data_IF_919316754252
#
_entry.id   IF_919316754252
#
_cell.length_a   1.000
_cell.length_b   1.000
_cell.length_c   1.000
_cell.angle_alpha   90.00
_cell.angle_beta   90.00
_cell.angle_gamma   90.00
#
_symmetry.space_group_name_H-M   'P 1'
#
loop_
_entity.id
_entity.type
_entity.pdbx_description
1 polymer ?
#
# COMPACT_ATOMS: atom_id res chain seq x y z
N UNK A 1 51.03 43.44 -29.74
CA UNK A 1 51.05 42.56 -27.84
C UNK A 1 49.63 43.03 -27.41
N UNK A 2 49.06 44.34 -27.84
CA UNK A 2 48.05 44.53 -26.61
C UNK A 2 46.64 43.90 -27.28
N UNK A 3 46.46 43.47 -29.02
CA UNK A 3 45.12 42.49 -29.20
C UNK A 3 45.26 41.24 -28.93
N UNK A 4 46.57 40.86 -28.12
CA UNK A 4 46.24 39.55 -28.18
C UNK A 4 46.03 39.63 -26.28
N UNK A 5 46.32 40.12 -25.89
CA UNK A 5 46.19 40.08 -23.97
C UNK A 5 44.47 40.76 -23.97
N UNK A 6 43.98 41.86 -24.90
CA UNK A 6 42.61 42.15 -24.72
C UNK A 6 41.96 40.82 -25.20
N UNK A 7 42.08 39.86 -26.46
CA UNK A 7 41.51 38.74 -26.44
C UNK A 7 41.22 37.76 -25.53
N UNK A 8 42.67 37.38 -25.35
CA UNK A 8 42.46 36.63 -23.50
C UNK A 8 41.78 37.26 -22.06
N UNK A 9 41.68 38.45 -22.07
CA UNK A 9 40.87 39.05 -20.84
C UNK A 9 39.59 38.80 -21.31
N UNK A 10 38.95 38.52 -22.77
CA UNK A 10 37.79 38.65 -23.32
C UNK A 10 37.28 37.36 -23.03
N UNK A 11 37.72 35.79 -23.45
CA UNK A 11 38.16 34.62 -23.47
C UNK A 11 37.35 34.00 -22.45
N UNK A 12 38.51 34.68 -20.93
CA UNK A 12 38.73 34.22 -19.75
C UNK A 12 36.93 34.98 -19.01
N UNK A 13 36.86 36.15 -19.44
CA UNK A 13 35.16 36.20 -19.09
C UNK A 13 33.87 35.65 -19.69
N UNK A 14 33.98 35.00 -20.84
CA UNK A 14 33.44 34.02 -21.28
C UNK A 14 33.27 32.35 -20.68
N UNK A 15 34.72 32.24 -20.41
CA UNK A 15 34.56 31.20 -19.18
C UNK A 15 34.09 31.08 -18.10
N UNK A 16 34.45 32.37 -17.60
CA UNK A 16 33.49 32.60 -16.28
C UNK A 16 31.73 32.56 -16.01
N UNK A 17 31.35 33.34 -17.55
CA UNK A 17 30.41 33.13 -17.78
C UNK A 17 29.03 31.72 -18.33
N UNK A 18 29.67 30.68 -18.87
CA UNK A 18 29.70 29.51 -19.35
C UNK A 18 29.83 28.34 -17.71
N UNK A 19 30.98 28.83 -16.67
CA UNK A 19 30.83 28.19 -15.37
C UNK A 19 30.07 28.55 -14.86
N UNK A 20 29.55 29.94 -14.62
CA UNK A 20 28.37 30.33 -13.58
C UNK A 20 27.28 30.28 -14.31
N UNK A 21 26.82 29.84 -15.54
CA UNK A 21 25.59 29.19 -16.11
C UNK A 21 25.34 27.57 -15.67
N UNK A 22 26.86 26.85 -16.10
CA UNK A 22 26.54 25.62 -15.46
C UNK A 22 26.48 25.34 -14.03
N UNK A 23 27.04 26.07 -13.24
CA UNK A 23 26.78 25.80 -11.60
C UNK A 23 25.55 26.16 -11.08
N UNK A 24 24.83 27.12 -12.40
CA UNK A 24 23.45 27.13 -11.39
C UNK A 24 22.27 25.84 -12.23
N UNK A 25 22.83 25.71 -13.44
CA UNK A 25 22.03 24.60 -14.27
C UNK A 25 21.97 23.30 -13.06
N UNK A 26 23.44 23.10 -12.57
CA UNK A 26 23.61 21.56 -11.46
C UNK A 26 23.05 21.95 -10.37
N UNK A 27 22.93 22.69 -9.60
CA UNK A 27 22.19 23.49 -8.51
C UNK A 27 20.37 23.52 -9.03
N UNK A 28 20.13 24.13 -10.04
CA UNK A 28 18.67 23.52 -10.51
C UNK A 28 18.65 22.17 -10.41
N UNK A 29 19.15 21.29 -11.08
CA UNK A 29 19.13 19.89 -11.27
C UNK A 29 18.85 18.85 -10.34
N UNK A 30 19.87 19.61 -9.15
CA UNK A 30 20.42 19.06 -7.49
C UNK A 30 18.83 19.66 -6.76
N UNK A 31 18.49 20.42 -6.80
CA UNK A 31 17.20 21.33 -5.86
C UNK A 31 15.87 20.27 -6.71
N UNK A 32 15.80 20.21 -8.02
CA UNK A 32 14.78 19.44 -7.84
C UNK A 32 14.58 17.83 -7.98
N UNK A 33 16.15 17.16 -7.77
CA UNK A 33 16.27 15.78 -7.61
C UNK A 33 15.90 16.04 -6.14
N UNK A 34 16.15 16.65 -5.07
CA UNK A 34 16.02 16.65 -3.66
C UNK A 34 14.51 16.82 -3.55
N UNK A 35 13.84 18.04 -4.05
CA UNK A 35 12.13 18.13 -4.45
C UNK A 35 11.83 16.49 -4.45
N UNK A 36 11.99 16.30 -5.87
CA UNK A 36 11.29 14.38 -6.32
C UNK A 36 11.05 14.18 -5.41
N UNK A 37 12.50 13.98 -4.55
CA UNK A 37 12.86 12.67 -3.63
C UNK A 37 11.97 13.07 -2.21
N UNK A 38 11.44 13.66 -1.87
CA UNK A 38 11.30 14.49 -0.56
C UNK A 38 9.60 14.52 -0.98
N UNK A 39 9.14 14.69 -1.54
CA UNK A 39 7.62 14.45 -2.23
C UNK A 39 6.99 13.14 -2.20
N UNK A 40 8.00 12.05 -2.64
CA UNK A 40 7.79 10.65 -2.94
C UNK A 40 8.00 10.18 -1.60
N UNK A 41 8.88 10.48 -0.78
CA UNK A 41 8.95 9.94 0.36
C UNK A 41 7.45 10.45 1.79
N UNK A 42 7.07 11.97 1.99
CA UNK A 42 5.99 12.45 2.24
C UNK A 42 4.49 11.40 1.76
N UNK A 43 4.21 11.62 0.49
CA UNK A 43 3.42 10.64 0.13
C UNK A 43 3.78 9.10 0.14
N UNK A 44 4.38 8.47 0.74
CA UNK A 44 4.63 6.88 0.94
C UNK A 44 4.30 6.84 2.37
N UNK A 45 4.97 7.62 3.48
CA UNK A 45 4.23 7.71 4.51
C UNK A 45 3.00 8.50 5.25
N UNK A 46 2.62 9.22 4.02
CA UNK A 46 0.45 9.09 4.43
C UNK A 46 0.10 7.83 4.16
N UNK A 47 0.63 7.52 2.62
CA UNK A 47 -0.02 6.23 2.81
C UNK A 47 -0.18 4.78 3.57
N UNK A 48 1.20 4.88 4.38
CA UNK A 48 1.11 4.00 5.05
C UNK A 48 0.84 4.08 6.34
N UNK A 49 0.55 5.51 6.93
CA UNK A 49 0.24 5.66 8.14
C UNK A 49 -1.64 5.40 7.71
N UNK A 50 -2.22 6.18 6.68
CA UNK A 50 -3.48 5.83 6.41
C UNK A 50 -3.92 4.05 6.09
N UNK A 51 -2.93 3.21 5.48
CA UNK A 51 -3.22 2.09 5.55
C UNK A 51 -2.97 1.09 7.06
N UNK A 52 -2.45 1.87 8.11
CA UNK A 52 -2.13 1.20 9.11
C UNK A 52 -3.63 0.97 9.91
N UNK A 53 -4.23 2.49 9.84
CA UNK A 53 -5.16 3.46 10.26
C UNK A 53 -6.44 2.19 9.94
N UNK A 54 -6.52 2.00 8.62
CA UNK A 54 -7.83 1.55 8.11
C UNK A 54 -7.32 -0.06 8.49
N UNK A 55 -6.17 -0.80 8.60
CA UNK A 55 -6.50 -2.04 9.16
C UNK A 55 -6.81 -2.64 10.49
N UNK A 56 -5.93 -1.67 11.29
CA UNK A 56 -6.75 -1.37 12.89
C UNK A 56 -8.39 -1.34 12.73
N UNK A 57 -8.23 -0.17 11.89
CA UNK A 57 -10.41 0.09 12.13
C UNK A 57 -10.79 -1.59 11.48
N UNK A 58 -10.58 -2.04 10.41
CA UNK A 58 -11.26 -3.19 9.97
C UNK A 58 -10.96 -3.99 10.55
N UNK A 59 -10.12 -4.37 11.27
CA UNK A 59 -10.23 -5.98 12.81
C UNK A 59 -11.10 -5.20 13.65
N UNK A 60 -10.95 -3.79 14.12
CA UNK A 60 -12.25 -3.12 15.23
C UNK A 60 -13.64 -4.09 14.93
N UNK A 61 -14.03 -3.52 13.76
CA UNK A 61 -15.40 -3.82 12.92
C UNK A 61 -15.46 -4.94 13.02
N UNK A 62 -14.60 -6.21 12.22
CA UNK A 62 -14.64 -7.65 12.22
C UNK A 62 -15.14 -8.03 13.46
N UNK A 63 -14.36 -7.52 14.68
CA UNK A 63 -14.43 -8.52 15.70
C UNK A 63 -15.88 -7.99 16.29
N UNK A 64 -16.62 -6.69 16.27
CA UNK A 64 -17.29 -5.96 16.32
C UNK A 64 -18.74 -7.21 15.49
N UNK A 65 -18.72 -7.02 14.29
CA UNK A 65 -19.66 -8.09 13.66
C UNK A 65 -19.68 -9.56 14.08
N UNK A 66 -18.58 -10.16 14.33
CA UNK A 66 -18.37 -11.35 15.10
C UNK A 66 -18.91 -11.41 16.20
N UNK A 67 -19.01 -10.17 17.13
CA UNK A 67 -19.61 -10.51 18.84
C UNK A 67 -21.37 -10.29 18.72
N UNK A 68 -21.44 -9.31 17.53
CA UNK A 68 -23.14 -9.11 17.49
C UNK A 68 -23.37 -10.35 16.67
N UNK A 69 -22.88 -10.98 16.11
CA UNK A 69 -23.73 -12.66 15.48
C UNK A 69 -23.48 -13.54 16.19
N UNK A 70 -22.27 -13.47 17.50
CA UNK A 70 -22.65 -14.05 18.39
C UNK A 70 -23.40 -15.29 18.95
N UNK A 71 -24.34 -14.30 19.38
CA UNK A 71 -26.12 -15.18 19.80
C UNK A 71 -26.95 -15.72 18.77
N UNK A 72 -26.70 -15.32 17.28
CA UNK A 72 -27.32 -16.19 16.38
C UNK A 72 -26.87 -17.55 16.34
N UNK A 73 -25.75 -17.38 16.40
CA UNK A 73 -25.19 -18.73 16.09
C UNK A 73 -25.39 -19.82 17.59
N UNK A 74 -25.31 -19.25 18.92
CA UNK A 74 -25.57 -19.88 19.74
C UNK A 74 -26.97 -20.81 19.87
N UNK A 75 -28.15 -19.72 19.36
CA UNK A 75 -29.40 -20.13 19.39
C UNK A 75 -29.78 -21.35 17.49
N UNK A 76 -28.60 -20.58 16.85
CA UNK A 76 -28.61 -22.13 15.88
C UNK A 76 -28.26 -23.30 16.30
N UNK A 77 -27.17 -23.10 16.85
CA UNK A 77 -26.41 -24.36 17.46
C UNK A 77 -27.06 -24.93 18.58
N UNK A 78 -28.11 -24.61 19.32
CA UNK A 78 -29.05 -25.13 20.60
C UNK A 78 -30.31 -26.10 19.59
N UNK A 79 -30.14 -25.74 18.58
CA UNK A 79 -31.46 -26.01 17.38
C UNK A 79 -33.19 -25.03 17.83
N UNK A 80 -32.88 -23.82 18.52
CA UNK A 80 -33.27 -23.10 18.48
C UNK A 80 -33.93 -21.80 17.65
N UNK A 81 -32.88 -21.64 16.50
CA UNK A 81 -33.18 -21.06 15.74
C UNK A 81 -32.80 -21.61 14.25
N UNK A 82 -33.33 -21.41 13.17
CA UNK A 82 -33.04 -21.59 11.34
C UNK A 82 -31.18 -20.64 11.29
N UNK A 83 -30.92 -21.44 10.27
CA UNK A 83 -29.48 -21.57 9.48
C UNK A 83 -28.92 -19.62 9.57
N UNK A 84 -27.98 -19.09 10.61
CA UNK A 84 -27.55 -17.44 10.60
C UNK A 84 -27.79 -16.65 9.33
N UNK A 85 -28.37 -15.63 9.78
CA UNK A 85 -28.28 -14.31 8.49
C UNK A 85 -27.31 -14.20 7.53
N UNK A 86 -26.76 -14.35 6.32
CA UNK A 86 -25.97 -14.24 5.56
C UNK A 86 -24.89 -15.65 5.78
N UNK A 87 -25.31 -16.44 5.60
CA UNK A 87 -24.55 -18.03 5.65
C UNK A 87 -25.66 -18.70 4.81
N UNK A 88 -24.93 -19.60 3.62
CA UNK A 88 -25.64 -19.90 3.08
C UNK A 88 -25.32 -21.60 3.25
N UNK A 89 -26.88 -21.80 3.53
CA UNK A 89 -26.76 -23.21 3.82
C UNK A 89 -25.89 -24.14 2.71
N UNK A 90 -25.36 -24.47 2.60
CA UNK A 90 -24.76 -25.88 1.78
C UNK A 90 -24.87 -27.00 1.69
N UNK A 91 -26.33 -27.13 1.05
CA UNK A 91 -26.74 -28.38 0.96
C UNK A 91 -26.44 -29.13 0.43
N UNK A 92 -26.32 -30.09 1.92
CA UNK A 92 -25.75 -31.60 2.05
C UNK A 92 -26.75 -32.48 1.08
N UNK A 93 -26.29 -32.25 -0.17
CA UNK A 93 -27.08 -33.53 -1.15
C UNK A 93 -26.55 -35.14 0.20
N UNK A 94 -27.61 -35.28 0.09
CA UNK A 94 -27.90 -36.98 1.26
C UNK A 94 -26.92 -38.06 -0.02
N UNK A 95 -25.67 -37.97 -0.13
CA UNK A 95 -25.04 -39.18 -0.20
C UNK A 95 -25.40 -39.86 0.88
N UNK A 96 -26.47 -40.76 0.91
CA UNK A 96 -26.59 -42.04 1.55
C UNK A 96 -25.75 -43.41 0.72
N UNK A 97 -24.83 -43.05 1.55
CA UNK A 97 -24.04 -44.59 0.88
C UNK A 97 -23.18 -45.19 1.62
N UNK A 98 -23.29 -44.76 3.05
CA UNK A 98 -21.44 -45.83 3.68
C UNK A 98 -22.43 -47.16 3.83
N UNK A 99 -22.22 -48.07 2.98
CA UNK A 99 -21.65 -49.37 2.92
C UNK A 99 -20.62 -49.67 3.59
N UNK A 100 -20.81 -50.33 4.79
CA UNK A 100 -19.33 -51.02 5.69
C UNK A 100 -19.47 -52.13 4.80
N UNK A 101 -18.24 -52.41 4.64
CA UNK A 101 -17.76 -54.20 4.39
C UNK A 101 -18.09 -54.92 5.69
N UNK A 102 -18.80 -55.72 5.94
CA UNK A 102 -18.63 -57.00 7.04
C UNK A 102 -17.34 -57.81 6.71
N UNK A 103 -17.10 -57.61 7.38
CA UNK A 103 -15.29 -58.41 7.78
C UNK A 103 -16.06 -59.56 8.23
N UNK A 104 -16.13 -60.66 7.26
CA UNK A 104 -16.36 -62.04 7.64
C UNK A 104 -14.77 -63.08 8.16
N UNK A 105 -15.14 -63.14 10.04
CA UNK A 105 -14.28 -63.93 10.90
C UNK A 105 -14.46 -65.67 9.77
#
# INVERSE_FOLDING_TARGET
MSSYLAQEVHLAKRHEEILSQRSALLQQMETYLGDKKTKKTWQTQAADAARRRNAALLNTLYWASVKDSLPNWEEFLLGRAEYPIGFKKLKTTKQNNISYPEEDS
#
